data_IF_616966796776
#
_entry.id   IF_616966796776
#
_cell.length_a   1.000
_cell.length_b   1.000
_cell.length_c   1.000
_cell.angle_alpha   90.00
_cell.angle_beta   90.00
_cell.angle_gamma   90.00
#
_symmetry.space_group_name_H-M   'P 1'
#
loop_
_entity.id
_entity.type
_entity.pdbx_description
1 polymer ?
#
# COMPACT_ATOMS: atom_id res chain seq x y z
N UNK A 1 -23.78 -4.37 -14.25
CA UNK A 1 -23.05 -2.93 -13.43
C UNK A 1 -21.79 -3.31 -13.25
N UNK A 2 -20.86 -2.25 -14.39
CA UNK A 2 -19.33 -2.40 -13.96
C UNK A 2 -18.74 -2.01 -13.30
N UNK A 3 -17.64 -2.19 -13.23
CA UNK A 3 -17.09 -1.52 -11.92
C UNK A 3 -15.35 -1.82 -12.30
N UNK A 4 -14.46 -0.84 -11.70
CA UNK A 4 -13.31 -1.17 -11.86
C UNK A 4 -12.58 -0.97 -10.31
N UNK A 5 -11.74 -1.59 -10.36
CA UNK A 5 -10.71 -1.31 -9.28
C UNK A 5 -9.38 -0.61 -9.39
N UNK A 6 -9.95 0.85 -8.42
CA UNK A 6 -8.91 2.06 -8.92
C UNK A 6 -8.06 2.21 -7.85
N UNK A 7 -8.11 1.73 -6.45
CA UNK A 7 -6.68 1.84 -5.10
C UNK A 7 -6.94 0.90 -4.59
N UNK A 8 -5.76 0.20 -4.26
CA UNK A 8 -5.38 -0.50 -3.35
C UNK A 8 -4.83 -0.44 -2.03
N UNK A 9 -4.55 -0.79 -1.16
CA UNK A 9 -3.60 -0.37 0.27
C UNK A 9 -3.33 -1.98 0.85
N UNK A 10 -1.91 -2.49 0.28
CA UNK A 10 -1.47 -3.63 0.50
C UNK A 10 -0.70 -3.43 1.86
N UNK A 11 -0.72 -4.69 3.01
CA UNK A 11 0.37 -4.78 3.59
C UNK A 11 1.01 -6.08 3.62
N UNK A 12 2.40 -6.18 3.36
CA UNK A 12 3.11 -7.28 3.28
C UNK A 12 4.26 -6.91 4.78
N UNK A 13 4.85 -8.49 5.05
CA UNK A 13 6.05 -8.92 5.91
C UNK A 13 6.53 -9.31 5.20
N UNK A 14 8.17 -8.41 5.58
CA UNK A 14 9.05 -9.30 4.83
C UNK A 14 10.27 -8.93 6.40
N UNK A 15 11.12 -9.71 5.63
CA UNK A 15 12.30 -9.76 7.31
C UNK A 15 13.56 -9.18 7.22
N UNK A 16 14.04 -8.53 5.89
CA UNK A 16 14.93 -7.81 6.39
C UNK A 16 14.84 -6.60 5.41
N UNK A 17 15.54 -5.28 5.78
CA UNK A 17 15.54 -4.44 4.84
C UNK A 17 15.88 -4.67 3.18
N UNK A 18 16.90 -5.58 3.21
CA UNK A 18 17.35 -5.90 1.93
C UNK A 18 15.82 -6.03 0.94
N UNK A 19 14.82 -6.35 1.75
CA UNK A 19 13.48 -7.12 1.52
C UNK A 19 13.06 -6.25 1.20
N UNK A 20 13.02 -5.61 1.85
CA UNK A 20 11.97 -3.88 1.98
C UNK A 20 12.35 -3.30 0.73
N UNK A 21 13.85 -3.44 0.07
CA UNK A 21 14.50 -2.45 -1.09
C UNK A 21 14.32 -2.97 -2.24
N UNK A 22 14.04 -4.63 -2.04
CA UNK A 22 13.51 -5.16 -3.53
C UNK A 22 12.17 -5.78 -4.08
N UNK A 23 11.23 -5.08 -2.97
CA UNK A 23 10.42 -5.38 -2.80
C UNK A 23 9.59 -3.75 -3.92
N UNK A 24 10.20 -2.81 -3.02
CA UNK A 24 10.29 -1.42 -3.46
C UNK A 24 10.55 -1.56 -4.50
N UNK A 25 11.57 -1.76 -5.80
CA UNK A 25 12.01 -1.85 -6.87
C UNK A 25 10.66 -2.83 -7.88
N UNK A 26 10.48 -3.57 -7.59
CA UNK A 26 10.10 -4.86 -7.84
C UNK A 26 8.41 -4.37 -8.54
N UNK A 27 7.74 -3.14 -7.38
CA UNK A 27 6.84 -2.74 -7.38
C UNK A 27 6.82 -1.44 -8.31
N UNK A 28 7.82 -0.65 -8.15
CA UNK A 28 7.77 0.23 -9.20
C UNK A 28 8.14 -0.05 -10.46
N UNK A 29 8.53 -1.08 -10.82
CA UNK A 29 8.76 -1.66 -12.26
C UNK A 29 7.71 -2.28 -12.68
N UNK A 30 6.69 -2.25 -11.85
CA UNK A 30 5.26 -3.22 -12.23
C UNK A 30 4.03 -2.88 -13.29
N UNK A 31 4.19 -3.09 -14.39
CA UNK A 31 3.32 -2.20 -15.40
C UNK A 31 1.78 -2.21 -15.39
N UNK A 32 1.46 -3.23 -14.96
CA UNK A 32 -0.18 -3.45 -13.89
C UNK A 32 -0.48 -2.46 -13.10
N UNK A 33 0.01 -1.30 -12.47
CA UNK A 33 -0.23 -0.99 -11.67
C UNK A 33 0.89 0.25 -11.42
N UNK A 34 0.29 1.91 -10.76
CA UNK A 34 0.90 2.60 -10.67
C UNK A 34 1.35 2.70 -8.79
N UNK A 35 2.35 3.19 -8.76
CA UNK A 35 2.49 3.37 -7.56
C UNK A 35 2.40 4.26 -6.74
N UNK A 36 1.86 4.65 -5.61
CA UNK A 36 1.28 6.12 -5.35
C UNK A 36 1.70 6.09 -4.07
N UNK A 37 2.43 5.52 -3.31
CA UNK A 37 3.21 5.08 -1.92
C UNK A 37 3.39 4.35 -1.51
N UNK A 38 5.15 4.10 -0.89
CA UNK A 38 5.77 3.01 -0.86
C UNK A 38 5.98 3.70 0.61
N UNK A 39 5.86 3.21 2.35
CA UNK A 39 6.61 2.81 3.16
C UNK A 39 6.83 1.51 4.16
N UNK A 40 7.43 1.64 5.28
CA UNK A 40 7.94 0.67 5.81
C UNK A 40 7.63 0.93 7.20
N UNK A 41 8.19 -0.11 8.43
CA UNK A 41 8.35 0.27 9.14
C UNK A 41 8.93 -1.01 10.24
N UNK A 42 9.54 -1.06 11.15
CA UNK A 42 10.47 -1.99 11.46
C UNK A 42 10.47 -2.15 12.72
N UNK A 43 9.69 -3.83 12.83
CA UNK A 43 9.38 -3.92 14.08
C UNK A 43 9.83 -5.08 14.90
N UNK A 44 10.16 -5.37 15.89
CA UNK A 44 10.53 -6.08 16.79
C UNK A 44 9.62 -7.02 18.12
N UNK A 45 9.76 -8.15 17.85
CA UNK A 45 8.89 -9.21 18.74
C UNK A 45 10.00 -9.52 20.27
N UNK A 46 9.74 -8.84 21.30
CA UNK A 46 10.63 -9.05 22.36
C UNK A 46 10.12 -10.43 23.24
N UNK A 47 10.80 -10.95 23.95
CA UNK A 47 10.32 -11.83 25.10
C UNK A 47 11.31 -11.57 26.72
N UNK A 48 11.14 -11.39 27.06
CA UNK A 48 11.48 -11.04 28.35
C UNK A 48 12.55 -9.68 28.68
N UNK A 49 12.10 -9.00 27.63
CA UNK A 49 13.56 -8.17 27.07
C UNK A 49 14.31 -8.11 26.16
N UNK A 50 14.10 -9.20 25.69
CA UNK A 50 15.40 -9.83 24.42
C UNK A 50 14.12 -9.60 23.25
N UNK A 51 15.14 -9.15 21.91
CA UNK A 51 14.09 -9.07 20.83
C UNK A 51 14.85 -10.69 20.74
N UNK A 52 13.13 -11.47 20.01
CA UNK A 52 13.66 -12.41 19.31
C UNK A 52 13.41 -12.72 17.93
N UNK A 53 13.04 -11.69 17.73
CA UNK A 53 12.49 -11.61 16.20
C UNK A 53 12.32 -9.78 15.41
N UNK A 54 12.74 -9.55 14.46
CA UNK A 54 12.67 -8.58 14.28
C UNK A 54 12.02 -8.78 12.33
N UNK A 55 11.42 -7.73 12.14
CA UNK A 55 10.52 -7.76 10.76
C UNK A 55 10.52 -6.92 10.35
N UNK A 56 9.87 -6.49 9.02
CA UNK A 56 9.22 -4.91 8.50
C UNK A 56 8.04 -5.28 7.75
N UNK A 57 7.03 -4.16 7.94
CA UNK A 57 5.59 -4.10 7.81
C UNK A 57 5.91 -3.22 6.69
N UNK A 58 5.50 -3.35 5.04
CA UNK A 58 5.55 -2.49 3.64
C UNK A 58 4.24 -2.59 3.76
N UNK A 59 3.84 -1.23 3.27
CA UNK A 59 2.30 -0.69 3.53
C UNK A 59 2.35 -0.06 1.89
N UNK A 60 1.92 -0.75 0.97
CA UNK A 60 1.96 -0.14 -0.75
C UNK A 60 0.62 0.55 -0.97
N UNK A 61 0.49 1.29 -1.30
CA UNK A 61 -0.76 1.94 -2.36
C UNK A 61 -0.79 2.12 -3.62
N UNK A 62 -1.55 1.48 -3.98
CA UNK A 62 -1.23 1.04 -5.76
C UNK A 62 -2.67 1.60 -6.65
N UNK A 63 -2.49 1.91 -7.75
CA UNK A 63 -3.25 2.94 -8.53
C UNK A 63 -3.68 2.25 -9.63
N UNK A 64 -5.10 1.45 -9.90
CA UNK A 64 -5.16 0.89 -11.00
C UNK A 64 -6.24 1.86 -11.53
N UNK A 65 -6.30 2.04 -13.08
CA UNK A 65 -7.07 2.13 -14.13
C UNK A 65 -7.17 3.47 -13.65
N UNK A 66 -6.13 4.22 -13.61
CA UNK A 66 -6.54 5.44 -13.15
C UNK A 66 -7.14 6.21 -14.07
N UNK A 67 -7.40 6.05 -15.39
CA UNK A 67 -8.52 6.63 -16.54
C UNK A 67 -8.95 6.59 -16.16
N UNK A 68 -10.10 5.80 -15.67
CA UNK A 68 -11.09 5.54 -15.07
C UNK A 68 -11.87 6.33 -13.86
N UNK A 69 -10.71 6.96 -13.06
CA UNK A 69 -11.14 8.09 -11.82
C UNK A 69 -11.24 9.30 -12.73
N UNK A 70 -12.43 9.81 -11.98
CA UNK A 70 -12.74 10.98 -12.38
C UNK A 70 -11.51 12.18 -12.29
N UNK A 71 -11.59 12.90 -13.31
CA UNK A 71 -10.27 14.22 -12.79
C UNK A 71 -10.88 15.46 -12.52
N UNK A 72 -12.10 15.01 -11.31
CA UNK A 72 -12.54 16.65 -11.02
C UNK A 72 -11.62 17.16 -9.79
N UNK A 73 -11.64 17.93 -9.62
CA UNK A 73 -11.41 18.76 -8.34
C UNK A 73 -12.46 18.89 -7.73
N UNK A 74 -13.60 18.33 -7.74
CA UNK A 74 -14.80 18.43 -6.68
C UNK A 74 -14.86 17.03 -6.51
N UNK A 75 -14.50 17.07 -4.85
CA UNK A 75 -15.44 16.09 -3.86
C UNK A 75 -16.14 16.76 -3.31
N UNK A 76 -17.34 15.69 -3.74
CA UNK A 76 -18.67 15.78 -3.47
C UNK A 76 -18.90 15.64 -2.01
N UNK A 77 -19.05 16.32 -1.56
CA UNK A 77 -19.49 15.92 0.39
C UNK A 77 -19.77 14.96 0.47
N UNK A 78 -20.93 14.71 -0.25
CA UNK A 78 -22.13 13.38 0.11
C UNK A 78 -21.25 12.55 0.30
N UNK A 79 -20.29 12.15 -0.67
CA UNK A 79 -19.39 10.77 -0.27
C UNK A 79 -19.21 10.31 1.30
N UNK A 80 -19.48 11.16 2.08
CA UNK A 80 -19.45 10.62 3.62
C UNK A 80 -20.43 10.55 3.87
N UNK A 81 -21.83 10.44 2.94
CA UNK A 81 -23.15 9.92 3.70
C UNK A 81 -22.98 8.73 3.53
N UNK A 82 -22.02 8.41 2.42
CA UNK A 82 -22.32 7.45 1.91
C UNK A 82 -22.24 6.36 2.81
N UNK A 83 -22.35 6.84 2.97
CA UNK A 83 -22.56 5.93 3.56
C UNK A 83 -23.36 5.63 3.54
N UNK A 84 -23.80 5.58 3.39
CA UNK A 84 -24.48 4.51 3.22
C UNK A 84 -24.33 3.66 2.77
#
# INVERSE_FOLDING_TARGET
MSRYLIKTTDVYRVDTLAEVEQCHSELKNDANFELDSFGYKQKQVKQKGEIVDEYCLVTVKKIFNCEKEPMSNIDIAYEKESLF
#
